data_IF_957271035751
#
_entry.id   IF_957271035751
#
_cell.length_a   1.000
_cell.length_b   1.000
_cell.length_c   1.000
_cell.angle_alpha   90.00
_cell.angle_beta   90.00
_cell.angle_gamma   90.00
#
_symmetry.space_group_name_H-M   'P 1'
#
loop_
_entity.id
_entity.type
_entity.pdbx_description
1 polymer ?
#
# COMPACT_ATOMS: atom_id res chain seq x y z
N UNK A 1 -10.87 -12.19 9.68
CA UNK A 1 -10.79 -12.82 10.66
C UNK A 1 -11.01 -11.90 12.25
N UNK A 2 -12.37 -11.79 12.95
CA UNK A 2 -12.74 -11.21 14.20
C UNK A 2 -12.02 -12.31 15.14
N UNK A 3 -10.50 -11.47 15.45
CA UNK A 3 -9.48 -12.21 16.39
C UNK A 3 -10.12 -12.68 18.01
N UNK A 4 -11.15 -11.38 18.61
CA UNK A 4 -11.91 -11.04 19.54
C UNK A 4 -13.26 -11.01 19.47
N UNK A 5 -14.22 -11.36 19.61
CA UNK A 5 -15.70 -11.76 19.56
C UNK A 5 -16.42 -11.31 21.36
N UNK A 6 -16.45 -10.38 21.53
CA UNK A 6 -17.47 -9.92 22.19
C UNK A 6 -18.79 -9.63 21.92
N UNK A 7 -19.57 -10.03 22.81
CA UNK A 7 -21.43 -9.22 22.95
C UNK A 7 -21.48 -8.00 22.67
N UNK A 8 -22.28 -7.20 22.23
CA UNK A 8 -23.07 -6.08 22.60
C UNK A 8 -22.73 -5.71 24.09
N UNK A 9 -22.18 -4.72 24.65
CA UNK A 9 -22.55 -4.16 26.05
C UNK A 9 -22.11 -4.72 27.17
N UNK A 10 -20.86 -5.65 26.99
CA UNK A 10 -19.88 -6.27 27.62
C UNK A 10 -18.88 -4.65 27.63
N UNK A 11 -18.06 -4.69 28.98
CA UNK A 11 -16.98 -3.70 28.47
C UNK A 11 -15.88 -4.60 27.43
N UNK A 12 -14.87 -3.84 26.91
CA UNK A 12 -13.73 -4.08 26.44
C UNK A 12 -13.04 -4.70 27.21
N UNK A 13 -12.79 -6.12 26.54
CA UNK A 13 -11.88 -7.07 27.21
C UNK A 13 -10.47 -7.05 26.76
N UNK A 14 -9.56 -6.66 27.18
CA UNK A 14 -8.02 -6.44 26.67
C UNK A 14 -7.31 -7.74 27.15
N UNK A 15 -6.73 -8.83 26.76
CA UNK A 15 -5.75 -9.52 26.64
C UNK A 15 -4.83 -8.92 27.40
N UNK A 16 -4.01 -7.96 27.06
CA UNK A 16 -2.39 -7.36 27.21
C UNK A 16 -3.28 -5.47 27.83
N UNK A 17 -2.33 -4.72 28.62
CA UNK A 17 -2.46 -3.61 29.16
C UNK A 17 -2.89 -2.74 27.90
N UNK A 18 -3.63 -1.47 27.55
CA UNK A 18 -4.10 -0.63 26.18
C UNK A 18 -3.22 0.49 26.45
N UNK A 19 -2.25 0.77 25.62
CA UNK A 19 -2.55 2.43 25.53
C UNK A 19 -2.72 3.40 24.50
N UNK A 20 -3.21 4.10 24.64
CA UNK A 20 -4.14 4.96 23.31
C UNK A 20 -3.42 6.16 22.96
N UNK A 21 -2.64 5.82 21.71
CA UNK A 21 -2.17 6.75 21.31
C UNK A 21 -2.35 7.89 20.54
N UNK A 22 -3.81 7.71 20.40
CA UNK A 22 -4.69 8.64 19.59
C UNK A 22 -4.50 10.37 19.98
N UNK A 23 -4.24 10.22 21.15
CA UNK A 23 -4.35 11.86 21.32
C UNK A 23 -2.96 12.71 21.38
N UNK A 24 -1.66 11.91 20.88
CA UNK A 24 -0.33 12.68 21.00
C UNK A 24 -0.22 13.43 19.70
N UNK A 25 0.28 14.40 19.58
CA UNK A 25 -0.17 15.46 18.71
C UNK A 25 1.64 15.04 17.64
N UNK A 26 2.20 14.50 18.40
CA UNK A 26 3.69 14.54 17.64
C UNK A 26 3.35 13.36 16.98
N UNK A 27 2.82 12.81 16.76
CA UNK A 27 2.06 11.21 16.09
C UNK A 27 0.88 11.69 15.34
N UNK A 28 0.49 12.86 14.82
CA UNK A 28 -0.21 13.56 14.28
C UNK A 28 0.02 14.11 12.92
N UNK A 29 -0.68 15.29 12.20
CA UNK A 29 -0.34 15.88 11.63
C UNK A 29 0.46 15.52 9.88
N UNK A 30 0.20 16.57 8.94
CA UNK A 30 0.90 16.20 7.57
C UNK A 30 1.43 17.17 7.35
N UNK A 31 3.00 17.38 7.13
CA UNK A 31 3.78 18.24 6.19
C UNK A 31 3.97 17.58 5.08
N UNK A 32 3.97 18.84 4.26
CA UNK A 32 4.87 18.25 2.66
C UNK A 32 5.79 19.41 2.88
N UNK A 33 7.17 18.98 2.06
CA UNK A 33 8.07 19.61 1.56
C UNK A 33 8.41 19.61 0.11
N UNK A 34 9.65 19.81 -0.37
CA UNK A 34 9.30 19.63 -2.13
C UNK A 34 10.30 18.23 -2.48
N UNK A 35 10.01 18.24 -1.27
CA UNK A 35 10.94 16.39 -1.55
C UNK A 35 9.81 14.90 -1.02
N UNK A 36 9.13 15.66 -0.04
CA UNK A 36 8.70 14.27 0.74
C UNK A 36 7.38 14.72 1.44
N UNK A 37 6.08 13.93 1.31
CA UNK A 37 4.93 14.15 2.23
C UNK A 37 5.47 13.22 3.69
N UNK A 38 4.90 13.79 4.88
CA UNK A 38 5.24 13.38 6.20
C UNK A 38 4.17 13.16 6.74
N UNK A 39 3.38 11.98 6.81
CA UNK A 39 2.51 12.25 7.90
C UNK A 39 2.84 10.92 8.94
N UNK A 40 2.38 11.70 10.18
CA UNK A 40 2.28 10.97 11.19
C UNK A 40 1.36 9.76 11.39
N UNK A 41 1.75 9.06 12.38
CA UNK A 41 1.28 7.71 12.07
C UNK A 41 0.27 7.89 12.97
N UNK A 42 -0.75 8.50 13.54
CA UNK A 42 -1.94 8.82 13.99
C UNK A 42 -2.85 9.27 13.09
N UNK A 43 -2.60 10.05 12.18
CA UNK A 43 -3.03 10.68 11.33
C UNK A 43 -4.08 9.94 10.46
N UNK A 44 -5.17 10.30 10.81
CA UNK A 44 -6.28 9.30 10.29
C UNK A 44 -6.54 9.44 8.93
N UNK A 45 -7.12 8.34 7.83
CA UNK A 45 -7.49 8.40 6.52
C UNK A 45 -8.32 9.69 6.21
N UNK A 46 -9.13 9.82 6.82
CA UNK A 46 -10.17 11.14 6.84
C UNK A 46 -9.04 12.38 6.80
N UNK A 47 -8.22 12.63 7.72
CA UNK A 47 -7.33 13.68 7.26
C UNK A 47 -6.19 13.62 6.12
N UNK A 48 -5.79 12.66 5.62
CA UNK A 48 -5.06 12.55 4.37
C UNK A 48 -6.21 13.12 3.40
N UNK A 49 -7.27 12.13 3.02
CA UNK A 49 -8.44 12.49 1.99
C UNK A 49 -8.19 13.63 2.09
N UNK A 50 -8.85 14.80 3.20
CA UNK A 50 -9.12 16.27 3.31
C UNK A 50 -8.31 17.04 3.34
N UNK A 51 -6.89 16.44 3.37
CA UNK A 51 -5.58 17.52 2.72
C UNK A 51 -5.61 17.82 1.66
N UNK A 52 -5.63 19.00 1.08
CA UNK A 52 -5.79 19.45 -0.23
C UNK A 52 -4.24 19.16 -0.84
N UNK A 53 -3.20 19.53 -0.51
CA UNK A 53 -1.97 19.17 -0.41
C UNK A 53 -1.24 17.59 -0.86
N UNK A 54 -2.19 16.59 -0.78
CA UNK A 54 -1.68 15.52 -0.81
C UNK A 54 -2.23 15.42 -2.04
N UNK A 55 -1.36 14.47 -3.37
CA UNK A 55 -1.49 13.58 -4.57
C UNK A 55 -3.22 13.12 -4.75
N UNK A 56 -3.92 13.20 -6.02
CA UNK A 56 -4.66 12.58 -5.73
C UNK A 56 -4.26 10.80 -6.16
N UNK A 57 -2.87 10.65 -6.73
CA UNK A 57 -2.75 9.31 -6.39
C UNK A 57 -2.36 8.87 -5.31
N UNK A 58 -2.11 9.06 -4.06
CA UNK A 58 -2.31 8.78 -2.71
C UNK A 58 -3.45 8.78 -2.36
N UNK A 59 -4.25 9.86 -2.48
CA UNK A 59 -5.68 9.40 -1.87
C UNK A 59 -6.93 8.72 -2.78
N UNK A 60 -6.54 8.02 -3.49
CA UNK A 60 -6.85 7.17 -4.07
C UNK A 60 -7.15 5.88 -3.46
N UNK A 61 -5.97 5.30 -3.00
CA UNK A 61 -6.04 3.81 -2.33
C UNK A 61 -6.91 4.15 -0.94
N UNK A 62 -6.33 5.38 -0.76
CA UNK A 62 -6.79 5.51 0.77
C UNK A 62 -8.65 5.63 0.52
N UNK A 63 -9.45 6.55 -0.37
CA UNK A 63 -10.53 6.54 -0.49
C UNK A 63 -11.36 5.34 -0.32
N UNK A 64 -10.87 4.25 -0.71
CA UNK A 64 -11.51 2.57 -0.74
C UNK A 64 -11.10 1.81 0.48
N UNK A 65 -10.71 2.63 1.25
CA UNK A 65 -10.63 2.02 2.52
C UNK A 65 -11.86 1.85 3.31
N UNK A 66 -12.37 0.88 3.57
CA UNK A 66 -13.71 0.75 4.43
C UNK A 66 -14.69 1.29 4.00
N UNK A 67 -15.81 1.92 5.21
CA UNK A 67 -16.41 3.02 5.21
C UNK A 67 -16.23 4.22 5.46
N UNK A 68 -16.36 5.58 5.37
CA UNK A 68 -16.39 6.73 6.09
C UNK A 68 -15.94 7.02 7.72
N UNK A 69 -16.73 6.08 8.68
CA UNK A 69 -16.60 5.93 9.71
C UNK A 69 -15.44 5.22 10.11
N UNK A 70 -14.67 4.14 9.34
CA UNK A 70 -13.76 3.45 9.65
C UNK A 70 -12.50 4.32 9.18
N UNK A 71 -12.62 5.56 8.24
CA UNK A 71 -11.89 6.56 7.82
C UNK A 71 -11.16 7.56 8.61
N UNK A 72 -12.48 7.69 9.84
CA UNK A 72 -12.18 8.47 10.45
C UNK A 72 -11.70 8.18 11.59
N UNK A 73 -11.39 7.00 12.34
CA UNK A 73 -11.25 6.54 13.51
C UNK A 73 -9.72 5.88 12.89
N UNK A 74 -9.57 5.33 11.91
CA UNK A 74 -8.86 4.13 10.72
C UNK A 74 -7.25 5.23 10.66
N UNK A 75 -6.08 4.80 11.08
CA UNK A 75 -4.91 5.72 10.90
C UNK A 75 -4.05 5.18 9.81
N UNK A 76 -3.15 5.70 9.30
CA UNK A 76 -2.16 4.95 8.18
C UNK A 76 -1.20 4.29 9.00
N UNK A 77 -0.52 4.88 10.01
CA UNK A 77 0.49 3.68 11.07
C UNK A 77 -0.08 2.67 11.40
N UNK A 78 -1.45 2.73 12.04
CA UNK A 78 -2.21 1.73 12.66
C UNK A 78 -2.06 0.44 11.19
N UNK A 79 -2.70 0.71 10.23
CA UNK A 79 -2.73 0.37 9.33
C UNK A 79 -1.14 -0.60 8.41
N UNK A 80 -0.13 -0.15 8.89
CA UNK A 80 0.92 -0.39 8.38
C UNK A 80 1.38 -1.35 9.79
N UNK A 81 1.17 -0.93 11.30
CA UNK A 81 1.54 -1.59 11.82
C UNK A 81 0.85 -3.24 12.15
N UNK A 82 -0.44 -3.45 11.53
CA UNK A 82 -1.51 -4.35 11.32
C UNK A 82 -0.39 -5.25 10.35
N UNK A 83 0.29 -4.51 9.44
CA UNK A 83 0.70 -5.47 8.81
C UNK A 83 0.23 -6.59 7.29
N UNK A 84 -1.08 -6.36 7.47
CA UNK A 84 -2.31 -6.94 6.53
C UNK A 84 -1.71 -7.18 5.37
N UNK A 85 -1.46 -8.53 4.65
CA UNK A 85 -1.21 -8.25 2.82
C UNK A 85 -2.63 -7.77 2.47
N UNK A 86 -3.93 -7.48 2.81
CA UNK A 86 -4.86 -7.32 2.57
C UNK A 86 -4.93 -5.53 2.46
N UNK A 87 -4.08 -4.80 3.12
CA UNK A 87 -4.01 -3.68 3.76
C UNK A 87 -4.07 -2.15 2.22
N UNK A 88 -4.83 -1.69 1.50
CA UNK A 88 -4.81 -0.98 1.01
C UNK A 88 -3.91 0.25 0.56
N UNK A 89 -3.63 0.62 1.65
CA UNK A 89 -2.32 1.47 1.35
C UNK A 89 -0.77 1.46 1.28
N UNK A 90 -0.88 -0.24 1.40
CA UNK A 90 0.74 -0.92 1.56
C UNK A 90 0.84 -0.94 0.08
N UNK A 91 0.56 -1.16 -1.17
CA UNK A 91 0.97 -1.07 -2.89
C UNK A 91 1.55 0.16 -2.60
N UNK A 92 0.49 0.78 -2.56
CA UNK A 92 1.14 2.36 -2.59
C UNK A 92 2.61 2.63 -1.93
N UNK A 93 2.24 2.82 -1.00
CA UNK A 93 3.41 3.22 -0.16
C UNK A 93 5.05 2.19 -0.05
N UNK A 94 4.68 0.82 -1.13
CA UNK A 94 6.01 -0.01 -1.30
C UNK A 94 6.22 0.43 -2.98
N UNK A 95 5.08 0.81 -3.47
CA UNK A 95 5.44 1.76 -5.26
C UNK A 95 6.35 3.05 -4.72
N UNK A 96 5.81 3.79 -3.87
CA UNK A 96 6.79 4.95 -3.32
C UNK A 96 8.30 5.06 -3.00
N UNK A 97 8.54 3.40 -2.10
CA UNK A 97 9.91 3.44 -1.52
C UNK A 97 9.47 4.49 -0.18
N UNK A 98 7.98 4.28 0.38
CA UNK A 98 8.40 4.77 1.97
C UNK A 98 8.91 4.07 2.59
N UNK A 99 8.98 5.47 3.23
CA UNK A 99 10.32 4.80 4.35
C UNK A 99 9.10 5.21 6.00
N UNK A 100 9.66 4.46 7.21
CA UNK A 100 9.51 4.29 8.38
C UNK A 100 10.12 4.98 9.44
N UNK A 101 9.76 5.91 10.25
CA UNK A 101 10.53 6.14 11.15
C UNK A 101 9.80 5.94 12.44
N UNK A 102 10.73 4.84 13.27
CA UNK A 102 10.69 4.29 14.40
C UNK A 102 11.08 4.68 15.42
N UNK A 103 10.48 4.80 16.54
CA UNK A 103 11.22 5.55 17.84
C UNK A 103 10.69 4.79 19.30
N UNK A 104 11.88 4.76 19.92
CA UNK A 104 11.73 3.86 21.82
C UNK A 104 12.44 5.06 22.37
N UNK A 105 12.04 4.87 23.36
CA UNK A 105 12.50 5.68 24.71
C UNK A 105 14.45 5.91 24.14
N UNK A 106 14.88 5.32 23.49
CA UNK A 106 16.73 5.31 23.54
C UNK A 106 17.21 5.64 22.32
N UNK A 107 16.32 5.53 21.24
CA UNK A 107 16.74 5.29 19.63
C UNK A 107 15.52 6.15 19.05
N UNK A 108 15.81 6.57 18.09
CA UNK A 108 15.05 6.93 16.74
C UNK A 108 16.14 5.79 15.67
N UNK A 109 15.17 5.59 14.80
CA UNK A 109 15.70 4.63 13.09
C UNK A 109 14.82 4.74 11.95
N UNK A 110 14.95 4.79 11.10
CA UNK A 110 14.16 4.79 9.32
C UNK A 110 14.74 4.14 8.97
N UNK A 111 13.19 3.06 8.01
CA UNK A 111 13.69 1.89 7.29
C UNK A 111 12.94 2.11 6.43
N UNK A 112 13.01 1.40 5.28
CA UNK A 112 12.09 1.00 4.35
C UNK A 112 10.70 0.00 4.70
N UNK A 113 9.72 0.58 4.17
CA UNK A 113 8.47 -0.06 4.21
C UNK A 113 8.51 -1.44 4.02
N UNK A 114 9.68 -1.98 3.12
CA UNK A 114 9.23 -3.18 2.19
C UNK A 114 10.38 -4.21 3.43
N UNK A 115 11.21 -3.77 4.18
CA UNK A 115 11.94 -3.73 5.57
C UNK A 115 11.13 -3.99 6.74
N UNK A 116 10.28 -3.04 7.01
CA UNK A 116 9.37 -3.32 8.01
C UNK A 116 8.36 -4.62 8.00
N UNK A 117 7.88 -4.60 6.96
CA UNK A 117 6.28 -5.55 7.24
C UNK A 117 7.45 -6.85 6.55
N UNK A 118 7.32 -8.04 7.63
CA UNK A 118 7.98 -9.13 7.77
C UNK A 118 7.17 -9.83 7.21
N UNK A 119 5.80 -10.26 7.61
CA UNK A 119 5.29 -11.35 7.03
C UNK A 119 3.50 -10.88 6.94
N UNK A 120 2.50 -11.63 7.13
CA UNK A 120 0.83 -11.33 7.84
C UNK A 120 0.81 -11.25 8.73
N UNK A 121 0.64 -9.81 9.27
CA UNK A 121 0.40 -9.51 10.80
C UNK A 121 1.89 -9.60 12.07
N UNK A 122 2.65 -9.25 11.24
CA UNK A 122 4.10 -9.03 11.20
C UNK A 122 4.82 -7.81 11.06
N UNK A 123 5.72 -7.16 12.18
CA UNK A 123 7.14 -6.49 11.61
C UNK A 123 7.49 -6.50 12.38
N UNK A 124 8.49 -5.61 12.29
CA UNK A 124 9.97 -5.53 13.32
C UNK A 124 10.02 -5.08 14.59
N UNK A 125 8.36 -4.34 14.62
CA UNK A 125 8.53 -2.94 15.78
C UNK A 125 9.25 -4.69 17.28
N UNK A 126 9.93 -3.48 18.17
CA UNK A 126 9.80 -4.13 19.59
C UNK A 126 9.29 -3.84 20.63
N UNK A 127 8.87 -4.41 21.94
CA UNK A 127 8.76 -4.27 22.66
C UNK A 127 9.16 -2.33 23.16
N UNK A 128 8.30 -1.08 23.42
CA UNK A 128 8.58 -0.22 23.67
C UNK A 128 9.29 0.37 22.56
N UNK A 129 8.91 0.29 21.08
CA UNK A 129 9.15 0.66 20.10
C UNK A 129 7.58 1.32 19.70
N UNK A 130 7.62 2.17 18.90
CA UNK A 130 6.34 3.09 18.28
C UNK A 130 6.77 3.33 16.97
N UNK A 131 5.58 3.40 16.08
CA UNK A 131 5.38 3.61 15.08
C UNK A 131 5.68 5.30 14.90
N UNK A 132 6.31 5.79 14.06
CA UNK A 132 6.19 7.62 14.92
C UNK A 132 5.66 8.55 13.40
N UNK A 133 6.08 8.18 12.24
CA UNK A 133 6.20 8.85 11.11
C UNK A 133 6.08 8.04 9.66
N UNK A 134 5.64 8.39 8.72
CA UNK A 134 5.67 8.09 7.31
C UNK A 134 6.05 8.99 6.58
N UNK A 135 7.23 8.78 5.71
CA UNK A 135 8.07 9.58 5.07
C UNK A 135 7.81 8.98 3.64
N UNK A 136 6.89 10.01 2.49
CA UNK A 136 6.57 9.23 1.11
C UNK A 136 7.55 10.07 0.75
N UNK A 137 8.49 9.70 -0.50
CA UNK A 137 8.87 10.79 -1.56
C UNK A 137 8.06 11.60 -2.25
N UNK A 138 8.56 12.59 -2.93
CA UNK A 138 7.16 13.41 -3.94
C UNK A 138 8.23 12.94 -5.40
N UNK A 139 7.49 12.21 -6.24
CA UNK A 139 7.87 11.85 -7.35
C UNK A 139 7.19 12.88 -8.48
N UNK A 140 7.61 13.22 -9.61
CA UNK A 140 7.12 13.51 -10.75
C UNK A 140 6.56 12.54 -11.80
N UNK A 141 5.42 11.70 -11.37
CA UNK A 141 4.77 11.10 -11.89
C UNK A 141 3.19 11.61 -12.90
N UNK A 142 3.52 11.15 -14.22
CA UNK A 142 2.62 11.61 -14.92
C UNK A 142 1.25 10.67 -15.33
N UNK A 143 1.60 9.57 -15.01
CA UNK A 143 0.57 8.47 -15.06
C UNK A 143 0.06 7.92 -13.67
N UNK A 144 -0.77 7.50 -13.23
CA UNK A 144 -0.61 6.46 -12.14
C UNK A 144 -2.12 5.53 -12.36
N UNK A 145 -1.98 4.51 -11.88
CA UNK A 145 -3.33 3.50 -12.03
C UNK A 145 -3.50 2.70 -10.73
N UNK A 146 -4.62 2.71 -10.50
CA UNK A 146 -5.06 2.01 -8.90
C UNK A 146 -6.02 1.27 -9.22
N UNK A 147 -5.98 -0.01 -9.01
CA UNK A 147 -7.86 -1.19 -8.83
C UNK A 147 -7.70 -2.08 -7.71
N UNK A 148 -8.56 -1.91 -6.84
CA UNK A 148 -8.98 -2.69 -5.92
C UNK A 148 -10.15 -3.61 -6.45
N UNK A 149 -9.63 -4.86 -6.29
CA UNK A 149 -10.78 -6.18 -6.76
C UNK A 149 -11.24 -6.90 -5.36
N UNK A 150 -12.49 -6.87 -4.78
CA UNK A 150 -12.99 -7.09 -4.15
C UNK A 150 -14.25 -7.98 -4.28
N UNK A 151 -15.23 -8.11 -2.93
CA UNK A 151 -16.32 -9.28 -2.96
C UNK A 151 -17.73 -7.78 -3.40
N UNK A 152 -17.80 -6.28 -3.60
CA UNK A 152 -18.37 -5.52 -3.22
C UNK A 152 -17.90 -4.23 -3.68
N UNK A 153 -18.26 -3.41 -4.23
CA UNK A 153 -18.13 -2.04 -4.51
C UNK A 153 -17.30 -1.15 -3.31
N UNK A 154 -18.11 -1.30 -1.84
CA UNK A 154 -17.82 -0.36 -0.94
C UNK A 154 -17.56 -1.80 0.31
N UNK A 155 -16.95 -1.37 1.12
CA UNK A 155 -16.97 -1.84 2.89
C UNK A 155 -16.17 -3.33 2.41
N UNK A 156 -15.42 -3.47 1.68
CA UNK A 156 -14.60 -4.87 0.92
C UNK A 156 -13.41 -4.83 1.28
N UNK A 157 -12.82 -6.03 1.66
CA UNK A 157 -11.66 -6.80 1.91
C UNK A 157 -10.78 -6.87 0.42
N UNK A 158 -9.42 -6.56 0.08
CA UNK A 158 -8.84 -7.12 -1.13
C UNK A 158 -8.98 -8.29 -1.24
N UNK A 159 -9.40 -9.08 -2.44
CA UNK A 159 -8.74 -10.30 -3.27
C UNK A 159 -7.50 -10.02 -3.58
N UNK A 160 -7.14 -8.78 -4.29
CA UNK A 160 -6.41 -8.33 -5.12
C UNK A 160 -6.18 -6.91 -5.22
N UNK A 161 -5.37 -6.11 -4.87
CA UNK A 161 -4.80 -4.82 -5.37
C UNK A 161 -3.75 -4.50 -6.23
N UNK A 162 -3.83 -3.48 -6.99
CA UNK A 162 -2.72 -3.03 -7.63
C UNK A 162 -2.52 -1.69 -7.47
N UNK A 163 -1.05 -0.83 -7.80
CA UNK A 163 -0.88 0.26 -7.76
C UNK A 163 0.38 0.15 -8.43
N UNK A 164 0.00 1.22 -9.51
CA UNK A 164 1.14 1.55 -10.65
C UNK A 164 1.84 2.86 -10.63
N UNK A 165 2.83 3.54 -10.91
CA UNK A 165 3.25 4.76 -11.13
C UNK A 165 4.07 4.90 -12.38
N UNK A 166 3.94 5.70 -13.20
CA UNK A 166 4.94 5.84 -14.06
C UNK A 166 5.19 7.70 -14.48
N UNK A 167 6.57 7.66 -14.63
CA UNK A 167 6.98 9.15 -15.23
C UNK A 167 7.58 8.45 -17.10
N UNK A 168 6.41 9.68 -18.08
CA UNK A 168 6.90 8.93 -19.11
C UNK A 168 6.83 10.27 -20.30
N UNK A 169 7.35 9.55 -21.40
CA UNK A 169 7.39 11.10 -22.59
C UNK A 169 6.67 9.85 -23.34
N UNK A 170 6.78 10.55 -24.82
CA UNK A 170 5.94 9.65 -25.99
C UNK A 170 6.35 8.71 -26.75
N UNK A 171 7.73 8.51 -25.84
CA UNK A 171 8.23 7.31 -26.69
C UNK A 171 9.27 6.10 -25.77
N UNK A 172 9.06 6.92 -24.41
CA UNK A 172 10.09 6.30 -23.53
C UNK A 172 9.11 6.48 -22.06
N UNK A 173 9.53 5.20 -21.43
CA UNK A 173 9.43 5.30 -20.06
C UNK A 173 10.64 5.47 -19.26
N UNK A 174 10.23 6.71 -18.30
CA UNK A 174 11.88 7.24 -17.63
C UNK A 174 11.65 6.46 -16.32
N UNK A 175 10.47 6.38 -15.68
CA UNK A 175 10.44 5.57 -14.59
C UNK A 175 9.10 4.78 -13.99
N UNK A 176 9.03 3.99 -13.89
CA UNK A 176 7.93 2.95 -13.89
C UNK A 176 7.98 1.90 -12.48
N UNK A 177 6.82 2.19 -11.28
CA UNK A 177 6.75 1.61 -10.10
C UNK A 177 5.64 0.66 -10.13
N UNK A 178 5.20 -0.84 -9.98
CA UNK A 178 4.18 -1.64 -9.83
C UNK A 178 4.12 -2.07 -8.39
N UNK A 179 3.33 -2.27 -8.12
CA UNK A 179 3.07 -2.93 -6.69
C UNK A 179 1.77 -3.69 -6.62
N UNK A 180 1.58 -4.83 -6.52
CA UNK A 180 0.34 -5.83 -6.06
C UNK A 180 0.35 -5.99 -4.46
N UNK A 181 -0.74 -6.07 -3.66
CA UNK A 181 -1.11 -6.35 -2.54
C UNK A 181 -2.34 -7.55 -2.40
N UNK A 182 -2.32 -8.05 -1.64
CA UNK A 182 -3.12 -9.25 -1.44
C UNK A 182 -3.30 -10.87 -2.86
N UNK A 183 -1.50 -10.61 -3.01
CA UNK A 183 -1.30 -11.78 -4.20
C UNK A 183 0.06 -12.47 -3.18
N UNK A 184 0.67 -12.46 -2.30
CA UNK A 184 1.64 -13.00 -2.12
C UNK A 184 1.50 -12.63 -0.36
N UNK A 185 2.45 -13.05 0.68
CA UNK A 185 2.68 -12.82 2.22
C UNK A 185 3.13 -11.26 2.53
N UNK A 186 3.49 -10.71 1.41
CA UNK A 186 3.80 -9.36 1.77
C UNK A 186 3.38 -8.45 0.16
N UNK A 187 3.47 -7.63 0.11
CA UNK A 187 3.32 -6.68 -1.07
C UNK A 187 4.60 -7.43 -2.32
N UNK A 188 3.87 -7.55 -3.49
CA UNK A 188 4.54 -7.61 -4.56
C UNK A 188 5.08 -6.97 -5.29
N UNK A 189 6.44 -6.31 -5.38
CA UNK A 189 6.81 -5.53 -6.23
C UNK A 189 8.52 -6.21 -6.84
N UNK A 190 8.92 -5.88 -8.20
CA UNK A 190 10.32 -6.50 -8.87
C UNK A 190 10.85 -5.29 -9.20
N UNK A 191 11.55 -5.04 -8.86
CA UNK A 191 12.99 -3.51 -9.67
C UNK A 191 13.07 -4.43 -11.04
N UNK A 192 13.12 -5.45 -10.66
CA UNK A 192 13.84 -6.25 -11.73
C UNK A 192 12.78 -5.25 -13.16
N UNK A 193 11.93 -6.49 -12.96
CA UNK A 193 10.88 -6.28 -13.80
C UNK A 193 10.56 -4.83 -14.03
N UNK A 194 10.36 -3.99 -12.95
CA UNK A 194 10.39 -2.00 -13.36
C UNK A 194 11.51 -1.91 -14.35
N UNK A 195 12.97 -2.51 -14.23
CA UNK A 195 14.04 -1.61 -15.18
C UNK A 195 14.01 -2.66 -16.68
N UNK A 196 13.39 -3.14 -16.58
CA UNK A 196 13.23 -4.04 -18.31
C UNK A 196 12.09 -3.21 -18.70
N UNK A 197 10.94 -2.96 -17.89
CA UNK A 197 9.59 -1.82 -18.24
C UNK A 197 10.57 -0.90 -19.34
N UNK A 198 11.38 -0.34 -18.02
CA UNK A 198 11.94 1.27 -18.62
C UNK A 198 12.72 1.38 -19.74
N UNK A 199 13.43 -0.24 -19.96
CA UNK A 199 14.41 -0.56 -21.37
C UNK A 199 13.52 -0.57 -22.52
N UNK A 200 12.64 -0.75 -22.63
CA UNK A 200 11.52 -1.09 -23.52
C UNK A 200 10.59 0.11 -23.98
N UNK A 201 10.99 0.58 -25.33
CA UNK A 201 10.64 1.76 -26.12
C UNK A 201 8.91 1.59 -26.43
N UNK A 202 8.08 2.15 -25.85
CA UNK A 202 6.28 2.28 -25.62
C UNK A 202 5.77 1.17 -27.15
N UNK A 203 6.22 1.33 -28.35
CA UNK A 203 6.12 0.73 -29.30
C UNK A 203 5.89 -0.57 -29.22
N UNK A 204 7.09 -1.22 -28.21
CA UNK A 204 7.67 -2.57 -28.43
C UNK A 204 6.59 -2.91 -27.04
N UNK A 205 5.80 -2.60 -26.31
CA UNK A 205 5.09 -2.92 -25.60
C UNK A 205 4.10 -4.02 -25.10
N UNK A 206 3.59 -3.81 -26.52
CA UNK A 206 2.57 -4.93 -26.69
C UNK A 206 3.07 -6.57 -27.14
N UNK A 207 4.33 -6.29 -27.41
CA UNK A 207 5.28 -7.72 -27.72
C UNK A 207 5.96 -8.28 -26.33
N UNK A 208 6.31 -6.79 -25.71
CA UNK A 208 7.34 -7.21 -24.15
C UNK A 208 5.98 -7.83 -22.83
N UNK A 209 4.40 -7.60 -23.39
CA UNK A 209 3.62 -7.88 -22.52
C UNK A 209 3.81 -9.10 -21.58
N UNK A 210 3.65 -10.37 -22.10
CA UNK A 210 3.63 -11.69 -21.95
C UNK A 210 4.90 -11.78 -20.71
N UNK A 211 6.29 -11.51 -21.29
CA UNK A 211 7.13 -11.31 -20.62
C UNK A 211 7.12 -11.11 -19.08
N UNK A 212 6.56 -9.49 -19.36
CA UNK A 212 6.30 -8.72 -18.08
C UNK A 212 5.25 -9.99 -17.34
N UNK A 213 4.41 -10.53 -17.99
CA UNK A 213 3.43 -11.44 -16.78
C UNK A 213 4.11 -12.19 -16.28
N UNK A 214 4.90 -12.89 -17.04
CA UNK A 214 5.31 -14.28 -16.36
C UNK A 214 6.41 -14.04 -15.27
N UNK A 215 7.30 -12.91 -15.45
CA UNK A 215 7.93 -11.85 -14.51
C UNK A 215 7.51 -11.44 -12.93
N UNK A 216 6.13 -10.83 -13.32
CA UNK A 216 5.58 -10.67 -12.06
C UNK A 216 4.36 -12.25 -11.69
N UNK A 217 4.34 -13.02 -12.56
CA UNK A 217 3.55 -14.20 -12.23
C UNK A 217 4.29 -15.10 -11.41
N UNK A 218 5.50 -15.22 -12.02
CA UNK A 218 6.72 -15.96 -10.53
C UNK A 218 6.54 -15.31 -9.51
N UNK A 219 6.49 -14.34 -9.29
CA UNK A 219 6.16 -13.35 -7.62
C UNK A 219 4.90 -13.52 -7.39
N UNK A 220 3.82 -13.30 -7.58
CA UNK A 220 2.47 -13.91 -7.48
C UNK A 220 1.99 -15.13 -7.28
N UNK A 221 1.91 -15.46 -5.66
CA UNK A 221 2.01 -16.93 -4.97
C UNK A 221 0.69 -16.57 -3.33
N UNK A 222 -0.40 -16.03 -4.26
CA UNK A 222 -1.51 -16.12 -3.31
C UNK A 222 -2.02 -17.73 -2.51
N UNK A 223 -2.82 -17.23 -1.57
CA UNK A 223 -3.51 -18.24 -0.82
C UNK A 223 -5.38 -18.67 -1.18
N UNK A 224 -5.65 -19.78 -1.81
CA UNK A 224 -6.96 -19.97 -1.52
C UNK A 224 -8.16 -19.32 0.08
N UNK A 225 -8.86 -19.04 0.04
CA UNK A 225 -9.42 -18.74 1.32
C UNK A 225 -11.17 -18.48 0.70
N UNK A 226 -12.03 -18.21 2.01
CA UNK A 226 -13.51 -17.85 1.33
C UNK A 226 -13.52 -16.51 0.23
N UNK A 227 -12.96 -15.36 0.39
CA UNK A 227 -13.16 -14.37 -0.35
C UNK A 227 -12.50 -14.58 -1.67
N UNK A 228 -11.75 -15.47 -2.09
CA UNK A 228 -11.14 -16.29 -3.73
C UNK A 228 -10.53 -17.08 -3.62
N UNK A 229 -10.28 -17.41 -4.72
CA UNK A 229 -8.96 -18.82 -5.17
C UNK A 229 -7.85 -17.96 -5.56
N UNK A 230 -6.52 -18.72 -5.85
CA UNK A 230 -5.37 -18.24 -5.59
C UNK A 230 -5.20 -18.49 -7.00
N UNK A 231 -5.83 -19.22 -8.04
CA UNK A 231 -5.61 -18.96 -9.91
C UNK A 231 -6.66 -17.50 -10.16
N UNK A 232 -8.19 -17.43 -9.49
CA UNK A 232 -8.44 -15.71 -9.92
C UNK A 232 -7.60 -14.54 -9.15
N UNK A 233 -7.20 -14.71 -8.30
CA UNK A 233 -6.31 -13.55 -7.71
C UNK A 233 -4.62 -13.55 -8.54
N UNK A 234 -4.37 -14.43 -8.69
CA UNK A 234 -3.25 -14.62 -9.86
C UNK A 234 -3.84 -13.93 -11.57
N UNK A 235 -4.65 -14.36 -11.62
CA UNK A 235 -5.62 -14.08 -13.68
C UNK A 235 -6.05 -12.65 -13.34
N UNK A 236 -6.50 -12.52 -12.34
CA UNK A 236 -7.11 -10.99 -12.35
C UNK A 236 -5.65 -9.88 -12.00
N UNK A 237 -4.73 -10.18 -10.98
CA UNK A 237 -3.57 -9.30 -10.96
C UNK A 237 -2.89 -9.27 -12.28
N UNK A 238 -2.61 -9.95 -12.63
CA UNK A 238 -1.99 -10.17 -14.21
C UNK A 238 -2.89 -9.45 -15.13
N UNK A 239 -4.30 -9.48 -15.49
CA UNK A 239 -4.54 -8.83 -16.09
C UNK A 239 -4.74 -7.04 -15.77
N UNK A 240 -4.49 -6.53 -14.33
CA UNK A 240 -4.17 -5.30 -14.04
C UNK A 240 -3.09 -4.90 -14.53
N UNK A 241 -2.78 -5.84 -14.66
CA UNK A 241 -0.53 -5.16 -15.26
C UNK A 241 -1.24 -5.43 -16.08
N UNK A 242 -1.41 -5.83 -17.23
CA UNK A 242 -1.83 -5.95 -18.76
C UNK A 242 -2.80 -4.44 -19.01
N UNK A 243 -3.43 -4.56 -18.21
CA UNK A 243 -4.05 -2.93 -18.20
C UNK A 243 -3.63 -1.85 -18.60
N UNK A 244 -2.96 -1.89 -16.88
CA UNK A 244 -1.81 -0.37 -16.86
C UNK A 244 -1.18 -0.46 -17.76
N UNK A 245 0.02 -1.25 -18.58
CA UNK A 245 0.81 -1.23 -19.55
C UNK A 245 0.21 -0.70 -20.76
N UNK A 246 -0.94 -1.35 -20.99
CA UNK A 246 -1.76 -1.23 -22.48
C UNK A 246 -2.69 0.09 -22.54
N UNK A 247 -2.88 0.48 -21.36
CA UNK A 247 -3.79 1.42 -21.35
C UNK A 247 -3.41 2.94 -20.88
N UNK A 248 -2.05 2.73 -19.52
CA UNK A 248 -1.71 4.19 -18.88
C UNK A 248 -0.01 4.00 -19.49
N UNK A 249 0.75 3.62 -20.19
CA UNK A 249 1.99 3.00 -20.53
C UNK A 249 2.30 3.44 -22.18
N UNK A 250 1.21 3.27 -22.76
CA UNK A 250 1.05 3.51 -24.37
C UNK A 250 0.74 4.58 -25.19
N UNK A 251 -0.26 5.27 -23.65
CA UNK A 251 -0.77 6.58 -24.09
C UNK A 251 0.31 7.47 -23.69
#
# INVERSE_FOLDING_TARGET
>A
MVRYRAWCGTAADFPEDVIFIGHLEELQGISLDNNAIRIGASATFTQILEDKRIPSFIKLPVSQIGSPSIRNIGTIGGNICNSSPAGDTLPMLYALDAKVTVVSKNSTYTIGINEFITGPGENILKQGEILKQITIPIGDYNRFYYRKVGQGRSNTISKTSFFALAKTDDTEIREVRIAFGAVATTVVRSPQSESYLKSIHKKELPNAIDKIKEQYGNLINPIDDLRSTKEYRKNVSLRMLKDFVLKELIK
#
